data_IF_307607175178
#
_entry.id   IF_307607175178
#
_cell.length_a   1.000
_cell.length_b   1.000
_cell.length_c   1.000
_cell.angle_alpha   90.00
_cell.angle_beta   90.00
_cell.angle_gamma   90.00
#
_symmetry.space_group_name_H-M   'P 1'
#
loop_
_entity.id
_entity.type
_entity.pdbx_description
1 polymer ?
#
# COMPACT_ATOMS: atom_id res chain seq x y z
N UNK A 1 26.06 -4.24 20.91
CA UNK A 1 24.64 -4.56 21.35
C UNK A 1 23.74 -5.72 20.18
N UNK A 2 24.26 -7.14 19.62
CA UNK A 2 23.84 -7.43 19.01
C UNK A 2 22.02 -7.63 18.82
N UNK A 3 21.29 -6.92 17.50
CA UNK A 3 20.17 -6.95 17.78
C UNK A 3 19.39 -8.78 17.08
N UNK A 4 18.93 -8.79 17.84
CA UNK A 4 18.06 -10.12 17.51
C UNK A 4 17.71 -10.34 16.21
N UNK A 5 16.77 -11.36 15.95
CA UNK A 5 16.22 -11.65 14.10
C UNK A 5 15.22 -11.07 14.57
N UNK A 6 15.39 -9.80 12.91
CA UNK A 6 13.42 -9.08 12.65
C UNK A 6 12.79 -10.34 12.60
N UNK A 7 11.08 -10.20 13.12
CA UNK A 7 10.12 -10.77 12.86
C UNK A 7 9.94 -10.20 11.14
N UNK A 8 9.43 -10.89 10.80
CA UNK A 8 8.57 -11.16 8.91
C UNK A 8 7.58 -9.66 9.19
N UNK A 9 6.73 -9.94 10.21
CA UNK A 9 5.67 -9.03 10.36
C UNK A 9 6.18 -7.14 11.15
N UNK A 10 7.22 -7.89 11.66
CA UNK A 10 7.47 -5.99 11.81
C UNK A 10 8.42 -5.61 10.52
N UNK A 11 9.04 -6.36 9.63
CA UNK A 11 9.65 -5.70 7.86
C UNK A 11 8.60 -5.47 7.33
N UNK A 12 7.06 -6.48 7.10
CA UNK A 12 6.31 -5.92 6.42
C UNK A 12 4.96 -4.53 6.84
N UNK A 13 5.09 -4.53 8.71
CA UNK A 13 4.67 -3.17 8.64
C UNK A 13 5.36 -2.48 8.05
N UNK A 14 6.53 -1.85 8.53
CA UNK A 14 7.52 -0.79 7.71
C UNK A 14 7.66 -0.57 6.76
N UNK A 15 7.92 -1.30 5.74
CA UNK A 15 7.30 -1.65 4.34
C UNK A 15 5.83 -1.10 3.99
N UNK A 16 5.04 -1.34 4.55
CA UNK A 16 3.08 -1.03 4.16
C UNK A 16 3.24 0.25 4.79
N UNK A 17 3.90 0.79 5.95
CA UNK A 17 3.59 2.11 6.43
C UNK A 17 4.88 3.00 5.80
N UNK A 18 5.37 2.61 5.04
CA UNK A 18 6.31 3.55 4.12
C UNK A 18 5.59 3.61 2.86
N UNK A 19 5.24 2.42 2.24
CA UNK A 19 4.33 2.53 0.90
C UNK A 19 3.11 3.62 1.22
N UNK A 20 2.54 3.61 2.07
CA UNK A 20 1.15 4.79 2.81
C UNK A 20 1.72 5.99 2.73
N UNK A 21 3.01 6.39 3.30
CA UNK A 21 3.83 7.58 3.63
C UNK A 21 4.43 8.11 2.14
N UNK A 22 4.16 7.70 1.31
CA UNK A 22 4.83 8.09 -0.09
C UNK A 22 3.91 8.97 -0.49
N UNK A 23 2.82 9.00 -0.49
CA UNK A 23 1.40 10.01 -0.85
C UNK A 23 1.80 11.19 -0.36
N UNK A 24 1.81 11.36 0.90
CA UNK A 24 2.38 13.04 1.99
C UNK A 24 3.93 13.26 1.35
N UNK A 25 4.70 11.86 1.06
CA UNK A 25 6.24 12.44 1.21
C UNK A 25 6.49 12.79 -0.58
N UNK A 26 5.50 12.51 -1.27
CA UNK A 26 5.87 13.08 -2.79
C UNK A 26 5.38 14.69 -3.10
N UNK A 27 5.23 15.19 -1.89
CA UNK A 27 4.84 16.68 -1.55
C UNK A 27 5.84 17.25 -1.00
N UNK A 28 6.45 16.95 -0.17
CA UNK A 28 7.66 16.98 0.93
C UNK A 28 8.75 17.75 0.66
N UNK A 29 9.37 18.17 1.08
CA UNK A 29 11.10 18.64 0.85
C UNK A 29 11.63 17.42 0.42
N UNK A 30 12.83 17.36 -0.17
CA UNK A 30 13.13 16.35 -0.27
C UNK A 30 14.36 15.83 0.51
N UNK A 31 14.82 16.75 1.27
CA UNK A 31 15.91 16.00 2.65
C UNK A 31 14.48 15.24 3.41
N UNK A 32 13.14 15.69 3.58
CA UNK A 32 12.13 14.67 4.18
C UNK A 32 11.98 13.55 3.59
N UNK A 33 12.17 13.08 2.45
CA UNK A 33 11.70 11.92 1.41
C UNK A 33 12.76 11.18 1.50
N UNK A 34 13.98 11.26 1.90
CA UNK A 34 15.31 10.53 2.33
C UNK A 34 15.23 10.37 3.48
N UNK A 35 14.94 10.91 4.96
CA UNK A 35 14.85 11.00 6.26
C UNK A 35 14.37 9.89 6.35
N UNK A 36 13.02 9.49 6.19
CA UNK A 36 11.76 8.64 6.35
C UNK A 36 12.86 6.81 6.02
N UNK A 37 13.05 6.68 4.54
CA UNK A 37 13.61 5.14 4.30
C UNK A 37 14.76 5.08 5.18
N UNK A 38 15.35 5.99 5.70
CA UNK A 38 17.07 6.00 6.46
C UNK A 38 16.44 5.84 8.25
N UNK A 39 15.11 6.29 8.28
CA UNK A 39 14.50 6.03 9.74
C UNK A 39 14.00 4.64 10.10
N UNK A 40 13.04 4.84 9.02
CA UNK A 40 12.05 3.31 9.41
C UNK A 40 12.09 2.05 8.42
N UNK A 41 13.20 2.12 7.00
CA UNK A 41 13.33 1.15 6.46
C UNK A 41 14.45 0.65 6.92
N UNK A 42 15.54 1.58 7.49
CA UNK A 42 17.22 1.24 7.60
C UNK A 42 17.87 1.31 6.78
N UNK A 43 17.32 1.97 5.41
CA UNK A 43 17.83 1.56 3.95
C UNK A 43 18.03 3.21 3.08
N UNK A 44 19.19 3.54 3.85
CA UNK A 44 19.07 5.12 3.20
C UNK A 44 19.58 5.40 1.48
N UNK A 45 18.98 6.44 1.36
CA UNK A 45 18.89 6.72 -0.10
C UNK A 45 20.00 7.68 -0.45
N UNK A 46 21.05 7.54 -1.44
CA UNK A 46 22.27 8.69 -1.81
C UNK A 46 21.55 9.55 -2.39
N UNK A 47 22.10 10.80 -2.14
CA UNK A 47 21.35 12.05 -2.70
C UNK A 47 22.66 12.69 -3.47
N UNK A 48 22.05 12.44 -4.93
CA UNK A 48 22.84 13.25 -5.68
C UNK A 48 22.16 14.40 -6.70
N UNK A 49 22.56 15.53 -6.07
CA UNK A 49 22.15 17.03 -6.71
C UNK A 49 21.13 16.99 -7.79
N UNK A 50 19.55 16.53 -7.30
CA UNK A 50 18.68 16.28 -8.31
C UNK A 50 18.34 17.40 -9.35
N UNK A 51 18.26 17.91 -10.52
CA UNK A 51 17.43 18.65 -11.20
C UNK A 51 16.26 18.23 -11.25
N UNK A 52 15.51 19.59 -11.50
CA UNK A 52 14.40 20.17 -10.95
C UNK A 52 12.90 19.07 -11.85
N UNK A 53 13.29 18.37 -12.89
CA UNK A 53 12.76 17.88 -13.73
C UNK A 53 13.11 16.00 -12.80
N UNK A 54 14.21 15.82 -12.37
CA UNK A 54 13.93 14.77 -11.57
C UNK A 54 13.07 14.57 -10.41
N UNK A 55 12.78 16.13 -9.51
CA UNK A 55 12.42 15.68 -8.68
C UNK A 55 10.73 15.77 -8.64
N UNK A 56 10.23 16.54 -10.00
CA UNK A 56 9.04 16.61 -10.06
C UNK A 56 8.78 15.21 -10.53
N UNK A 57 9.50 14.77 -11.27
CA UNK A 57 9.31 13.24 -11.74
C UNK A 57 8.70 12.21 -10.56
N UNK A 58 9.92 12.02 -9.83
CA UNK A 58 9.59 11.96 -8.36
C UNK A 58 8.49 11.89 -7.87
N UNK A 59 7.88 13.16 -7.94
CA UNK A 59 6.82 13.78 -6.89
C UNK A 59 5.67 12.77 -7.68
N UNK A 60 5.37 12.73 -9.32
CA UNK A 60 4.55 12.52 -9.99
C UNK A 60 4.17 11.10 -9.67
N UNK A 61 4.97 10.60 -9.81
CA UNK A 61 5.40 9.03 -9.68
C UNK A 61 4.84 8.54 -8.53
N UNK A 62 5.46 8.54 -7.09
CA UNK A 62 5.57 8.65 -6.42
C UNK A 62 3.85 8.57 -5.65
N UNK A 63 3.68 10.35 -6.23
CA UNK A 63 2.31 10.71 -5.74
C UNK A 63 1.11 9.94 -6.30
N UNK A 64 1.20 9.11 -7.74
CA UNK A 64 0.15 8.31 -8.23
C UNK A 64 0.52 6.83 -7.45
N UNK A 65 1.64 6.38 -7.42
CA UNK A 65 1.37 5.44 -6.80
C UNK A 65 1.11 5.42 -5.21
N UNK A 66 1.46 6.70 -4.79
CA UNK A 66 1.28 6.22 -3.50
C UNK A 66 -0.83 6.31 -3.21
N UNK A 67 -1.64 7.17 -4.12
CA UNK A 67 -2.64 7.16 -4.44
C UNK A 67 -3.23 5.46 -4.44
N UNK A 68 -2.59 4.74 -5.07
CA UNK A 68 -2.86 2.94 -5.17
C UNK A 68 -2.35 2.53 -3.76
N UNK A 69 -1.76 2.78 -3.02
CA UNK A 69 -1.43 2.22 -2.19
C UNK A 69 -2.45 2.66 -0.85
N UNK A 70 -2.63 3.95 -0.90
CA UNK A 70 -3.96 5.06 0.29
C UNK A 70 -5.48 3.81 -0.21
N UNK A 71 -5.61 3.86 -1.61
CA UNK A 71 -6.91 3.06 -2.17
C UNK A 71 -6.83 1.56 -1.74
N UNK A 72 -5.89 0.69 -2.14
CA UNK A 72 -5.96 -0.16 -1.39
C UNK A 72 -6.10 -0.50 -0.42
N UNK A 73 -5.70 0.36 0.97
CA UNK A 73 -5.85 0.27 2.67
C UNK A 73 -7.41 0.48 2.67
N UNK A 74 -7.98 1.42 1.75
CA UNK A 74 -9.30 1.50 1.55
C UNK A 74 -10.22 0.50 1.96
N UNK A 75 -9.60 -0.55 0.78
CA UNK A 75 -10.58 -1.32 0.55
C UNK A 75 -9.99 -2.28 1.33
N UNK A 76 -8.98 -2.83 1.77
CA UNK A 76 -8.57 -3.73 3.06
C UNK A 76 -9.29 -3.30 4.29
N UNK A 77 -9.44 -1.66 4.40
CA UNK A 77 -10.54 -1.22 5.95
C UNK A 77 -12.33 -1.95 5.32
N UNK A 78 -12.52 -1.45 4.22
CA UNK A 78 -13.67 -1.83 3.65
C UNK A 78 -13.91 -3.40 4.04
N UNK A 79 -13.29 -4.06 3.25
CA UNK A 79 -13.34 -5.62 3.14
C UNK A 79 -12.85 -6.44 4.88
N UNK A 80 -12.47 -5.84 5.58
CA UNK A 80 -12.44 -5.89 6.86
C UNK A 80 -13.50 -5.39 7.80
N UNK A 81 -14.14 -4.52 7.93
CA UNK A 81 -15.45 -3.95 7.90
C UNK A 81 -16.73 -4.57 8.25
N UNK A 82 -16.54 -4.84 6.58
CA UNK A 82 -17.46 -5.57 5.99
C UNK A 82 -17.51 -7.08 6.63
N UNK A 83 -16.51 -7.37 6.67
CA UNK A 83 -16.86 -9.05 7.30
C UNK A 83 -17.13 -8.57 9.01
N UNK A 84 -16.09 -8.06 9.22
CA UNK A 84 -16.85 -8.06 10.73
C UNK A 84 -17.91 -7.88 11.66
N UNK A 85 -18.28 -6.66 10.92
CA UNK A 85 -19.73 -5.78 10.97
C UNK A 85 -20.99 -6.80 10.05
N UNK A 86 -20.19 -7.65 9.67
CA UNK A 86 -21.72 -8.78 8.57
C UNK A 86 -22.96 -8.44 9.39
N UNK A 87 -23.33 -9.06 10.41
CA UNK A 87 -24.57 -9.11 10.92
C UNK A 87 -25.51 -8.10 11.31
N UNK A 88 -24.83 -6.43 11.51
CA UNK A 88 -25.23 -5.12 11.41
C UNK A 88 -25.83 -5.34 9.47
N UNK A 89 -24.87 -5.15 8.76
CA UNK A 89 -25.11 -4.46 7.33
C UNK A 89 -26.01 -5.68 6.32
N UNK A 90 -25.77 -6.72 6.64
CA UNK A 90 -26.83 -7.63 5.98
C UNK A 90 -28.37 -7.87 6.74
N UNK A 91 -28.83 -7.91 7.45
CA UNK A 91 -29.26 -8.04 8.53
C UNK A 91 -30.40 -9.67 8.51
N UNK A 92 -31.30 -9.79 7.83
CA UNK A 92 -31.64 -11.44 7.78
C UNK A 92 -31.63 -11.82 6.24
N UNK A 93 -30.91 -11.25 4.92
CA UNK A 93 -30.67 -12.13 3.49
C UNK A 93 -29.41 -12.52 4.41
N UNK A 94 -29.08 -13.25 4.78
CA UNK A 94 -27.75 -14.46 5.06
C UNK A 94 -28.32 -16.11 4.86
N UNK A 95 -29.46 -16.26 4.60
CA UNK A 95 -29.80 -18.11 4.17
C UNK A 95 -29.35 -18.29 2.76
N UNK A 96 -28.76 -17.54 1.75
CA UNK A 96 -27.98 -17.61 0.60
C UNK A 96 -26.60 -17.01 0.65
N UNK A 97 -25.89 -16.29 1.55
CA UNK A 97 -24.86 -16.25 1.78
C UNK A 97 -24.29 -17.55 1.94
N UNK A 98 -22.67 -17.62 1.65
CA UNK A 98 -21.70 -18.41 2.00
C UNK A 98 -21.52 -18.65 3.67
N UNK A 99 -21.88 -19.66 4.28
CA UNK A 99 -21.97 -20.17 5.74
C UNK A 99 -23.28 -19.97 6.21
N UNK A 100 -24.51 -19.53 5.21
CA UNK A 100 -25.55 -19.52 5.77
C UNK A 100 -26.57 -21.54 5.74
N UNK A 101 -27.24 -21.65 6.05
CA UNK A 101 -28.36 -20.55 6.64
C UNK A 101 -28.37 -20.06 7.82
N UNK A 102 -27.56 -19.96 8.74
CA UNK A 102 -27.59 -19.39 10.05
C UNK A 102 -26.72 -18.55 9.85
N UNK A 103 -26.83 -17.48 10.79
CA UNK A 103 -26.55 -15.96 10.65
C UNK A 103 -24.99 -16.02 11.68
N UNK A 104 -24.93 -16.86 12.65
CA UNK A 104 -23.21 -17.22 13.04
C UNK A 104 -22.46 -17.91 12.10
N UNK A 105 -23.02 -18.83 11.20
CA UNK A 105 -22.29 -19.64 9.71
C UNK A 105 -21.97 -18.20 8.99
N UNK A 106 -22.80 -17.66 8.75
CA UNK A 106 -22.59 -16.56 7.16
C UNK A 106 -21.44 -15.48 8.22
N UNK A 107 -21.74 -15.24 9.29
CA UNK A 107 -20.76 -14.18 10.39
C UNK A 107 -19.33 -14.57 9.89
N UNK A 108 -19.29 -15.86 10.69
CA UNK A 108 -17.69 -16.50 10.88
C UNK A 108 -17.51 -16.75 9.22
N UNK A 109 -17.62 -16.90 8.15
CA UNK A 109 -16.78 -16.89 6.99
C UNK A 109 -16.29 -15.78 6.52
N UNK A 110 -17.56 -14.53 6.23
CA UNK A 110 -17.18 -12.85 6.20
C UNK A 110 -16.18 -12.25 6.95
N UNK A 111 -16.38 -12.62 8.49
CA UNK A 111 -15.22 -12.27 9.38
C UNK A 111 -13.76 -13.38 9.27
N UNK A 112 -13.97 -14.04 9.08
CA UNK A 112 -12.64 -14.83 8.62
C UNK A 112 -12.01 -14.44 7.23
N UNK A 113 -12.61 -14.08 6.17
CA UNK A 113 -11.89 -13.25 5.04
C UNK A 113 -11.92 -12.58 5.11
N UNK A 114 -12.26 -11.83 5.92
CA UNK A 114 -11.98 -10.32 6.47
C UNK A 114 -10.69 -10.09 6.88
N UNK A 115 -10.43 -10.56 7.99
CA UNK A 115 -8.96 -11.24 8.76
C UNK A 115 -8.07 -11.93 7.99
N UNK A 116 -8.51 -12.22 7.36
CA UNK A 116 -7.26 -13.86 6.76
C UNK A 116 -6.74 -12.82 5.45
N UNK A 117 -7.68 -12.25 4.19
CA UNK A 117 -6.61 -11.26 3.52
C UNK A 117 -6.01 -9.94 4.28
N UNK A 118 -6.36 -9.83 5.00
CA UNK A 118 -5.39 -8.12 5.28
C UNK A 118 -3.62 -8.21 5.60
N UNK A 119 -2.98 -9.65 5.89
CA UNK A 119 -1.80 -9.76 5.53
C UNK A 119 -1.37 -9.75 3.94
N UNK A 120 -2.18 -9.89 2.55
CA UNK A 120 -2.25 -10.24 1.43
C UNK A 120 -2.49 -8.29 1.10
N UNK A 121 -2.97 -7.70 1.47
CA UNK A 121 -3.16 -5.84 1.39
C UNK A 121 -2.18 -5.72 2.21
N UNK A 122 -1.51 -6.03 3.25
CA UNK A 122 -0.44 -5.42 3.82
C UNK A 122 1.11 -6.31 2.66
N UNK A 123 1.22 -6.78 2.06
CA UNK A 123 2.32 -7.43 1.51
C UNK A 123 1.94 -6.22 -0.01
N UNK A 124 0.72 -6.25 -0.39
CA UNK A 124 0.80 -5.64 -1.93
C UNK A 124 1.26 -4.26 -1.21
N UNK A 125 0.81 -3.27 0.13
CA UNK A 125 1.39 -2.15 0.26
C UNK A 125 2.61 -1.96 0.14
N UNK A 126 3.06 -3.42 0.99
CA UNK A 126 4.45 -3.61 1.11
C UNK A 126 5.37 -3.42 -0.01
N UNK A 127 5.01 -4.03 -1.35
CA UNK A 127 5.31 -4.57 -2.47
C UNK A 127 5.52 -2.98 -3.15
N UNK A 128 4.55 -1.66 -3.16
CA UNK A 128 4.10 -0.44 -2.96
C UNK A 128 5.64 0.18 -2.58
N UNK A 129 5.66 -0.12 -1.37
CA UNK A 129 6.81 0.68 -0.15
C UNK A 129 8.54 0.49 -1.14
N UNK A 130 8.39 -0.99 -1.24
CA UNK A 130 9.33 -1.35 -2.37
C UNK A 130 10.42 -0.71 -3.54
N UNK A 131 8.94 -0.53 -4.52
CA UNK A 131 8.87 0.18 -5.41
C UNK A 131 9.06 1.79 -5.28
N UNK A 132 8.66 2.53 -3.98
CA UNK A 132 8.73 3.69 -3.78
C UNK A 132 10.22 3.65 -3.58
N UNK A 133 10.98 2.97 -3.02
CA UNK A 133 12.21 3.53 -2.25
C UNK A 133 13.44 3.25 -3.42
N UNK A 134 12.96 2.07 -4.73
CA UNK A 134 14.10 2.09 -5.44
C UNK A 134 13.30 2.86 -6.72
N UNK A 135 12.43 4.08 -6.89
CA UNK A 135 12.12 4.89 -7.50
C UNK A 135 12.93 6.12 -7.16
N UNK A 136 12.61 6.30 -5.80
CA UNK A 136 13.85 7.38 -4.46
C UNK A 136 14.80 6.94 -5.06
N UNK A 137 15.83 5.72 -5.07
CA UNK A 137 17.26 5.66 -5.40
C UNK A 137 17.05 6.48 -6.75
N UNK A 138 16.29 5.79 -7.92
CA UNK A 138 16.53 6.09 -9.40
C UNK A 138 16.67 7.31 -9.81
N UNK A 139 15.49 8.24 -8.88
CA UNK A 139 15.12 9.72 -9.70
C UNK A 139 15.88 10.64 -8.87
N UNK A 140 16.40 10.19 -7.42
CA UNK A 140 17.19 11.60 -6.17
C UNK A 140 18.13 11.29 -6.14
N UNK A 141 18.71 9.28 -6.24
CA UNK A 141 20.13 9.14 -6.49
C UNK A 141 20.80 8.72 -7.46
N UNK A 142 20.70 8.23 -8.63
CA UNK A 142 20.83 7.61 -9.71
C UNK A 142 21.40 6.43 -9.78
N UNK A 143 21.24 5.86 -8.52
CA UNK A 143 22.06 4.26 -8.41
C UNK A 143 20.59 3.16 -8.20
N UNK A 144 19.40 3.96 -8.39
CA UNK A 144 18.53 2.73 -8.67
C UNK A 144 18.39 2.41 -10.01
N UNK A 145 17.34 1.46 -9.80
CA UNK A 145 17.04 0.03 -11.29
C UNK A 145 15.87 0.79 -12.08
N UNK A 146 16.39 1.06 -13.54
CA UNK A 146 15.59 1.59 -14.08
C UNK A 146 14.15 1.24 -14.96
N UNK A 147 14.05 0.43 -14.18
CA UNK A 147 12.43 -0.53 -14.30
C UNK A 147 11.41 0.15 -13.05
N UNK A 148 12.01 0.86 -12.43
CA UNK A 148 11.37 1.11 -11.42
C UNK A 148 10.15 2.49 -11.73
N UNK A 149 10.52 3.18 -12.70
CA UNK A 149 10.07 3.87 -13.76
C UNK A 149 8.68 3.71 -14.03
N UNK A 150 9.39 2.73 -15.26
CA UNK A 150 7.81 2.31 -15.93
C UNK A 150 7.16 0.89 -14.95
N UNK A 151 7.40 0.61 -13.75
CA UNK A 151 7.05 -0.07 -13.48
C UNK A 151 5.92 0.75 -12.64
N UNK A 152 6.03 1.95 -12.01
CA UNK A 152 5.55 3.25 -11.68
C UNK A 152 4.70 3.60 -12.03
N UNK A 153 4.42 3.87 -13.28
CA UNK A 153 3.74 4.26 -14.20
C UNK A 153 2.73 3.17 -14.66
N UNK A 154 3.00 2.14 -14.53
CA UNK A 154 2.00 1.03 -14.88
C UNK A 154 1.21 0.52 -13.50
N UNK A 155 1.70 0.94 -12.25
CA UNK A 155 0.87 0.62 -11.37
C UNK A 155 0.26 1.94 -11.48
N UNK A 156 0.57 3.60 -11.30
CA UNK A 156 -0.58 4.10 -11.38
C UNK A 156 -1.75 3.86 -12.08
N UNK A 157 -1.42 3.88 -13.72
CA UNK A 157 -2.37 3.26 -14.62
C UNK A 157 -3.42 2.25 -13.78
N UNK A 158 -2.97 1.49 -13.89
CA UNK A 158 -3.69 -0.05 -13.39
C UNK A 158 -4.23 0.34 -11.90
N UNK A 159 -3.96 1.43 -11.21
CA UNK A 159 -4.45 1.51 -10.05
C UNK A 159 -5.97 2.42 -10.22
N UNK A 160 -6.13 3.61 -11.34
CA UNK A 160 -6.62 4.20 -11.51
C UNK A 160 -7.86 4.23 -12.56
N UNK A 161 -7.33 2.95 -13.49
CA UNK A 161 -8.22 1.73 -14.09
C UNK A 161 -9.20 1.09 -13.24
N UNK A 162 -7.99 0.62 -11.88
CA UNK A 162 -9.56 -0.43 -10.49
C UNK A 162 -10.22 0.46 -10.23
N UNK A 163 -9.71 1.91 -10.15
CA UNK A 163 -10.69 3.27 -9.14
C UNK A 163 -11.74 3.29 -9.58
N UNK A 164 -11.73 3.03 -11.18
CA UNK A 164 -12.19 4.03 -12.27
C UNK A 164 -13.57 2.55 -12.20
N UNK A 165 -13.19 1.35 -12.33
CA UNK A 165 -13.79 0.61 -12.40
C UNK A 165 -14.63 0.16 -11.49
N UNK A 166 -14.03 0.29 -10.06
CA UNK A 166 -14.82 0.20 -8.96
C UNK A 166 -15.85 1.31 -8.62
N UNK A 167 -15.45 2.45 -8.40
CA UNK A 167 -16.61 3.65 -8.78
C UNK A 167 -17.90 3.54 -9.56
N UNK A 168 -17.61 2.33 -10.79
CA UNK A 168 -18.63 2.04 -11.76
C UNK A 168 -19.50 1.10 -10.95
N UNK A 169 -19.06 0.29 -10.43
CA UNK A 169 -19.82 -0.64 -9.24
C UNK A 169 -20.69 -0.63 -8.10
N UNK A 170 -20.38 0.96 -7.99
CA UNK A 170 -21.36 1.69 -6.57
C UNK A 170 -22.21 2.14 -7.35
#
# INVERSE_FOLDING_TARGET
>A
MRRGPRTTAATLARWSGYGLAALPLAFAPVSVRLRVPRRWLRSPVRLERPGPLRVLAHSVLSGGSGLVGWFLALLALVALTRGLAYPVLTGDDHANSWGGPTLAGAWAVHAVLGVALLPVWLLAIAGLGAVQWRLAQRLLGRTGPPWAIPLSIALAAAGALLFIAWTRQL
#
